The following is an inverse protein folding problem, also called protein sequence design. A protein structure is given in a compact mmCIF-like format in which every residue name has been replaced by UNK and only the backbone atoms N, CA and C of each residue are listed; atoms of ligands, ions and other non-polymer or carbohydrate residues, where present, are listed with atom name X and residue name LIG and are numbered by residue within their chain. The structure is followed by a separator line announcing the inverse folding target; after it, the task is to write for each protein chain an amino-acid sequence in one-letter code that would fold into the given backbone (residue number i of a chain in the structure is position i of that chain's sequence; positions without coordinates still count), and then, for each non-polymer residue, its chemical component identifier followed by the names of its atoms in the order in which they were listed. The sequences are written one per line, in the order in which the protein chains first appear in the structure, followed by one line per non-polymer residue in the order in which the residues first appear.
data_IF_646555106927
#
_entry.id   IF_646555106927
#
_cell.length_a   1.000
_cell.length_b   1.000
_cell.length_c   1.000
_cell.angle_alpha   90.00
_cell.angle_beta   90.00
_cell.angle_gamma   90.00
#
_symmetry.space_group_name_H-M   'P 1'
#
loop_
_entity.id
_entity.type
_entity.pdbx_description
1 polymer ?
#
# COMPACT_ATOMS: atom_id res chain seq x y z
N UNK A 1 32.78 -9.87 34.63
CA UNK A 1 32.49 -8.64 34.84
C UNK A 1 31.52 -8.90 36.56
N UNK A 2 31.65 -7.92 37.16
CA UNK A 2 30.95 -8.31 38.52
C UNK A 2 28.79 -8.17 37.87
N UNK A 3 28.26 -8.82 38.82
CA UNK A 3 26.77 -8.51 38.62
C UNK A 3 26.32 -7.17 38.39
N UNK A 4 27.11 -6.56 39.77
CA UNK A 4 26.81 -4.98 39.51
C UNK A 4 27.31 -4.37 37.83
N UNK A 5 28.82 -4.59 37.24
CA UNK A 5 28.61 -4.09 36.17
C UNK A 5 27.94 -4.96 34.89
N UNK A 6 27.71 -6.13 35.31
CA UNK A 6 26.08 -6.00 34.23
C UNK A 6 24.95 -5.67 33.92
N UNK A 7 24.38 -5.38 35.07
CA UNK A 7 23.62 -4.35 35.45
C UNK A 7 23.76 -3.28 34.86
N UNK A 8 24.58 -2.85 35.39
CA UNK A 8 25.02 -1.31 34.45
C UNK A 8 25.06 -1.37 33.05
N UNK A 9 26.13 -2.41 32.58
CA UNK A 9 26.14 -2.11 30.79
C UNK A 9 24.25 -2.49 30.35
N UNK A 10 23.55 -3.37 30.74
CA UNK A 10 22.45 -3.61 30.32
C UNK A 10 21.68 -2.60 30.36
N UNK A 11 21.69 -1.70 31.35
CA UNK A 11 20.74 -0.40 31.42
C UNK A 11 21.86 0.48 30.49
N UNK A 12 23.06 0.57 30.69
CA UNK A 12 23.47 1.90 29.51
C UNK A 12 22.84 1.41 27.94
N UNK A 13 22.77 -0.09 27.70
CA UNK A 13 21.92 -0.37 25.97
C UNK A 13 20.81 -0.20 25.79
N UNK A 14 20.07 -0.28 27.07
CA UNK A 14 18.24 0.29 27.27
C UNK A 14 18.45 1.34 26.94
N UNK A 15 19.16 2.25 27.67
CA UNK A 15 18.71 3.48 27.86
C UNK A 15 19.66 3.98 26.18
N UNK A 16 20.29 3.55 25.46
CA UNK A 16 21.02 4.42 24.37
C UNK A 16 19.97 3.66 23.20
N UNK A 17 19.43 2.48 23.60
CA UNK A 17 18.50 2.07 22.52
C UNK A 17 17.07 3.36 22.34
N UNK A 18 16.68 3.16 23.97
CA UNK A 18 15.67 4.39 23.97
C UNK A 18 15.57 5.40 23.85
N UNK A 19 16.98 6.33 23.95
CA UNK A 19 16.96 7.91 23.33
C UNK A 19 17.43 7.54 21.73
N UNK A 20 17.87 7.02 20.98
CA UNK A 20 18.05 6.68 19.70
C UNK A 20 16.49 6.67 19.46
N UNK A 21 15.62 5.87 19.87
CA UNK A 21 14.29 5.46 18.86
C UNK A 21 13.44 7.21 19.42
N UNK A 22 13.49 7.59 20.59
CA UNK A 22 12.74 9.28 20.94
C UNK A 22 13.32 10.12 20.09
N UNK A 23 14.61 9.98 19.69
CA UNK A 23 15.34 11.04 18.58
C UNK A 23 14.62 10.82 17.43
N UNK A 24 14.38 9.46 16.82
CA UNK A 24 13.51 8.97 15.30
C UNK A 24 12.42 9.41 15.67
N UNK A 25 11.47 9.26 16.64
CA UNK A 25 10.30 9.43 16.55
C UNK A 25 10.06 11.03 16.71
N UNK A 26 11.02 11.95 17.16
CA UNK A 26 11.04 13.51 17.43
C UNK A 26 11.16 13.70 15.75
N UNK A 27 11.67 13.05 15.36
CA UNK A 27 12.30 13.55 14.04
C UNK A 27 10.96 13.39 13.30
N UNK A 28 10.71 12.17 13.33
CA UNK A 28 9.57 11.75 12.17
C UNK A 28 7.68 12.49 12.45
N UNK A 29 8.08 13.07 14.43
CA UNK A 29 6.93 14.01 14.71
C UNK A 29 6.92 15.49 14.30
N UNK A 30 8.07 15.54 14.17
CA UNK A 30 8.46 17.26 13.43
C UNK A 30 8.11 17.10 12.35
N UNK A 31 8.82 16.02 11.14
CA UNK A 31 8.52 16.36 9.85
C UNK A 31 6.91 15.72 9.49
N UNK A 32 6.22 15.23 10.24
CA UNK A 32 4.78 15.04 10.25
C UNK A 32 4.10 16.34 10.85
N UNK A 33 4.78 17.50 11.76
CA UNK A 33 4.05 18.75 12.21
C UNK A 33 4.30 19.58 10.72
N UNK A 34 5.47 19.60 10.45
CA UNK A 34 5.63 20.53 9.52
C UNK A 34 4.96 20.37 8.06
N UNK A 35 5.61 19.49 7.44
CA UNK A 35 4.87 18.88 6.33
C UNK A 35 3.01 18.65 5.74
N UNK A 36 2.94 17.61 7.25
CA UNK A 36 1.66 17.34 7.02
C UNK A 36 0.50 18.50 8.01
N UNK A 37 0.79 19.51 8.95
CA UNK A 37 -0.29 20.12 9.78
C UNK A 37 -0.08 21.47 9.36
N UNK A 38 1.04 22.05 9.27
CA UNK A 38 1.42 23.61 9.24
C UNK A 38 1.82 23.82 7.36
N UNK A 39 2.41 23.14 6.77
CA UNK A 39 2.29 23.62 5.34
C UNK A 39 1.71 22.70 4.73
N UNK A 40 0.85 21.93 5.11
CA UNK A 40 0.20 20.86 4.17
C UNK A 40 -0.61 21.88 2.60
N UNK A 41 -1.43 22.86 3.63
CA UNK A 41 -2.10 23.48 2.82
C UNK A 41 -1.75 23.91 1.52
N UNK A 42 -0.23 24.44 1.68
CA UNK A 42 1.11 25.33 0.34
C UNK A 42 1.80 24.04 -0.13
N UNK A 43 1.91 22.59 0.57
CA UNK A 43 2.63 22.06 -0.23
C UNK A 43 2.10 20.76 -1.24
N UNK A 44 -0.17 20.75 -1.30
CA UNK A 44 -0.78 20.29 -2.22
C UNK A 44 -0.28 20.03 -3.80
N UNK A 45 0.52 21.49 -4.05
CA UNK A 45 1.50 20.93 -5.87
C UNK A 45 2.11 19.95 -5.65
N UNK A 46 2.76 19.45 -4.73
CA UNK A 46 3.52 18.44 -4.45
C UNK A 46 2.95 17.17 -3.82
N UNK A 47 2.06 16.93 -3.95
CA UNK A 47 1.42 15.83 -2.98
C UNK A 47 1.00 14.84 -4.23
N UNK A 48 1.45 13.44 -3.91
CA UNK A 48 1.68 12.76 -4.87
C UNK A 48 0.01 11.95 -5.16
N UNK A 49 -0.44 11.99 -4.47
CA UNK A 49 -2.11 10.92 -3.99
C UNK A 49 -3.25 12.16 -4.32
N UNK A 50 -3.94 11.75 -5.13
CA UNK A 50 -5.55 13.58 -4.60
C UNK A 50 -5.96 13.21 -3.49
N UNK A 51 -6.31 12.00 -3.27
CA UNK A 51 -7.53 10.92 -2.03
C UNK A 51 -6.46 11.08 -0.72
N UNK A 52 -6.70 11.76 0.34
CA UNK A 52 -5.86 11.68 1.74
C UNK A 52 -6.71 10.30 2.25
N UNK A 53 -6.02 9.43 2.64
CA UNK A 53 -6.20 8.25 3.57
C UNK A 53 -5.75 8.21 4.68
N UNK A 54 -4.82 8.79 5.17
CA UNK A 54 -4.46 8.96 6.67
C UNK A 54 -5.45 9.37 7.61
N UNK A 55 -5.87 8.97 8.54
CA UNK A 55 -6.68 9.81 9.60
C UNK A 55 -6.18 9.21 10.73
N UNK A 56 -6.42 9.96 11.89
CA UNK A 56 -6.13 9.34 13.15
C UNK A 56 -6.25 7.81 13.69
N UNK A 57 -7.02 7.04 13.16
CA UNK A 57 -7.10 5.47 13.41
C UNK A 57 -5.69 4.89 12.26
N UNK A 58 -5.07 5.37 11.54
CA UNK A 58 -4.15 4.96 10.71
C UNK A 58 -2.79 5.59 11.82
N UNK A 59 -2.69 6.44 12.14
CA UNK A 59 -1.58 7.38 12.35
C UNK A 59 -1.63 7.08 13.60
N UNK A 60 -2.15 6.60 14.41
CA UNK A 60 -2.06 5.67 15.97
C UNK A 60 -1.62 4.07 15.61
N UNK A 61 -2.45 3.12 14.74
CA UNK A 61 -1.68 1.96 14.61
C UNK A 61 -0.34 2.24 13.98
N UNK A 62 0.04 3.20 13.14
CA UNK A 62 1.80 3.38 12.45
C UNK A 62 2.78 3.27 13.93
N UNK A 63 2.37 4.80 14.69
CA UNK A 63 2.52 4.45 15.88
C UNK A 63 3.19 3.34 16.73
N UNK A 64 1.63 2.48 17.03
CA UNK A 64 1.71 1.20 17.56
C UNK A 64 2.80 0.21 16.81
N UNK A 65 2.84 0.18 15.88
CA UNK A 65 3.79 -0.82 15.43
C UNK A 65 5.15 -0.33 15.01
N UNK A 66 5.64 1.20 15.47
CA UNK A 66 6.76 1.39 15.39
C UNK A 66 7.29 1.35 17.06
N UNK A 67 6.60 0.97 17.67
CA UNK A 67 6.61 0.73 19.29
C UNK A 67 7.01 -0.68 19.38
N UNK A 68 6.65 -1.66 18.32
CA UNK A 68 6.51 -2.90 18.51
C UNK A 68 7.95 -2.94 18.01
N UNK A 69 8.50 -2.61 17.02
CA UNK A 69 9.70 -2.52 16.06
C UNK A 69 10.96 -2.43 17.05
N UNK A 70 10.75 -1.36 17.91
CA UNK A 70 11.63 -1.03 19.23
C UNK A 70 12.16 -1.99 20.11
N UNK A 71 10.72 -3.05 20.68
CA UNK A 71 10.69 -4.17 21.41
C UNK A 71 11.46 -5.51 20.82
N UNK A 72 11.68 -5.47 19.75
CA UNK A 72 12.94 -6.56 18.59
C UNK A 72 14.09 -5.83 18.97
N UNK A 73 14.41 -4.41 18.38
CA UNK A 73 15.43 -4.04 18.53
C UNK A 73 16.62 -3.78 19.68
N UNK A 74 15.93 -3.99 21.07
CA UNK A 74 16.08 -3.97 22.01
C UNK A 74 16.67 -5.48 22.27
N UNK A 75 16.75 -6.25 21.41
CA UNK A 75 17.28 -7.83 21.84
C UNK A 75 18.24 -7.71 20.70
N UNK A 76 18.55 -7.75 19.39
CA UNK A 76 19.34 -7.41 18.72
C UNK A 76 20.97 -6.83 19.28
N UNK A 77 20.34 -5.89 18.98
CA UNK A 77 21.57 -4.72 19.58
C UNK A 77 22.02 -5.01 20.97
N UNK A 78 21.97 -5.92 21.79
CA UNK A 78 22.80 -5.87 22.45
C UNK A 78 23.05 -7.26 22.23
N UNK A 79 23.40 -8.37 21.60
CA UNK A 79 24.01 -9.24 20.91
C UNK A 79 25.28 -9.11 20.08
N UNK A 80 25.14 -7.84 19.39
CA UNK A 80 26.04 -7.62 18.67
C UNK A 80 26.76 -6.70 19.38
N UNK A 81 26.73 -6.41 20.73
CA UNK A 81 27.49 -5.18 21.36
C UNK A 81 28.29 -5.74 22.49
N UNK A 82 27.72 -6.90 22.88
CA UNK A 82 28.32 -8.33 23.36
C UNK A 82 29.38 -9.13 22.55
N UNK A 83 28.96 -9.81 21.64
CA UNK A 83 29.73 -10.49 20.41
C UNK A 83 31.17 -9.28 19.89
N UNK A 84 30.74 -7.92 20.16
CA UNK A 84 31.88 -7.25 19.91
C UNK A 84 33.01 -7.45 21.31
N UNK A 85 32.45 -7.19 22.50
CA UNK A 85 33.23 -7.06 23.56
C UNK A 85 34.06 -8.39 23.66
N UNK A 86 33.16 -9.57 23.26
CA UNK A 86 33.91 -10.96 23.48
C UNK A 86 35.09 -10.66 22.22
N UNK A 87 35.25 -9.72 21.08
CA UNK A 87 35.82 -9.97 19.86
C UNK A 87 35.81 -11.01 18.93
N UNK A 88 34.42 -11.04 18.79
CA UNK A 88 33.79 -12.24 18.07
C UNK A 88 33.51 -10.88 15.88
N UNK A 89 33.25 -10.28 16.66
CA UNK A 89 33.02 -8.73 15.32
C UNK A 89 34.54 -7.94 14.97
N UNK A 90 34.00 -7.35 13.48
CA UNK A 90 35.51 -6.93 13.65
C UNK A 90 34.73 -5.14 13.70
N UNK A 91 34.46 -4.90 14.53
CA UNK A 91 33.58 -3.16 14.75
C UNK A 91 34.59 -2.62 15.37
N UNK A 92 34.92 -1.20 14.87
CA UNK A 92 36.21 -0.93 15.73
C UNK A 92 35.93 0.66 16.13
N UNK A 93 35.68 0.99 17.62
CA UNK A 93 35.32 2.33 17.57
C UNK A 93 36.58 3.60 17.39
N UNK A 94 37.46 3.58 17.43
CA UNK A 94 38.51 4.46 17.62
C UNK A 94 38.53 5.22 15.66
N UNK A 95 38.03 6.01 15.19
CA UNK A 95 37.32 6.95 13.81
C UNK A 95 38.97 7.20 13.07
N UNK A 96 39.87 6.99 13.75
CA UNK A 96 41.31 7.19 13.00
C UNK A 96 41.83 5.89 13.59
N UNK A 97 41.59 4.55 13.43
CA UNK A 97 42.77 3.13 13.62
C UNK A 97 43.00 3.02 12.08
N UNK A 98 42.45 3.59 11.01
CA UNK A 98 42.92 2.76 9.80
C UNK A 98 42.77 4.37 8.82
N UNK A 99 42.49 5.68 9.44
CA UNK A 99 42.48 6.47 8.93
C UNK A 99 41.26 7.06 8.16
N UNK A 100 41.18 8.65 7.57
CA UNK A 100 40.27 8.65 7.14
C UNK A 100 39.36 8.66 6.23
N UNK A 101 40.65 8.21 5.24
CA UNK A 101 40.26 7.21 3.41
C UNK A 101 39.25 6.01 3.58
N UNK A 102 39.88 5.43 5.04
CA UNK A 102 39.47 3.87 5.38
C UNK A 102 37.83 3.61 5.88
N UNK A 103 38.05 5.45 6.57
CA UNK A 103 36.21 5.81 7.47
C UNK A 103 35.38 5.81 6.31
N UNK A 104 35.86 6.69 5.19
CA UNK A 104 34.96 7.13 4.19
C UNK A 104 34.89 5.92 3.36
N UNK A 105 35.63 5.21 2.72
CA UNK A 105 35.24 3.90 2.16
C UNK A 105 34.48 3.48 3.03
N UNK A 106 34.07 2.66 3.83
CA UNK A 106 33.46 2.29 5.01
C UNK A 106 32.10 2.22 5.10
N UNK A 107 32.51 4.04 5.40
CA UNK A 107 30.36 4.93 5.02
C UNK A 107 30.08 4.17 3.63
N UNK A 108 30.61 4.49 2.50
CA UNK A 108 30.10 4.48 0.92
C UNK A 108 29.79 2.71 0.93
N UNK A 109 30.84 1.70 1.13
CA UNK A 109 30.79 0.39 1.43
C UNK A 109 29.45 -0.05 2.07
N UNK A 110 29.37 0.15 3.07
CA UNK A 110 28.26 0.06 3.81
C UNK A 110 26.82 0.23 3.49
N UNK A 111 26.86 1.72 2.65
CA UNK A 111 26.03 1.88 1.67
C UNK A 111 25.47 0.80 0.39
N UNK A 112 26.50 0.59 -0.17
CA UNK A 112 26.35 -0.03 -1.67
C UNK A 112 25.95 -1.44 -1.45
N UNK A 113 26.19 -2.14 -0.05
CA UNK A 113 26.01 -3.60 0.56
C UNK A 113 24.70 -2.88 0.83
N UNK A 114 24.16 -2.02 1.63
CA UNK A 114 22.98 -2.19 2.46
C UNK A 114 21.65 -1.81 1.28
N UNK A 115 21.88 -1.04 0.11
CA UNK A 115 21.16 -0.37 -1.10
C UNK A 115 20.69 -1.84 -1.60
N UNK A 116 21.75 -2.73 -1.87
CA UNK A 116 21.61 -3.92 -3.03
C UNK A 116 20.79 -4.91 -2.02
N UNK A 117 21.15 -5.10 -0.34
CA UNK A 117 20.65 -5.89 0.26
C UNK A 117 18.83 -5.57 0.42
N UNK A 118 18.79 -4.20 0.51
CA UNK A 118 17.50 -4.00 0.85
C UNK A 118 16.33 -4.08 -0.47
N UNK A 119 17.13 -4.01 -1.89
CA UNK A 119 16.09 -3.97 -3.22
C UNK A 119 15.87 -5.80 -2.90
N UNK A 120 16.85 -6.13 -2.62
CA UNK A 120 16.93 -8.36 -3.01
C UNK A 120 15.81 -8.21 -1.65
N UNK A 121 16.19 -8.03 -0.70
CA UNK A 121 15.45 -8.65 0.70
C UNK A 121 13.63 -8.04 0.96
N UNK A 122 14.05 -6.92 0.21
CA UNK A 122 12.20 -5.78 0.02
C UNK A 122 11.74 -6.76 -1.44
N UNK A 123 12.02 -6.98 -2.01
CA UNK A 123 11.83 -8.09 -3.58
C UNK A 123 10.90 -9.55 -2.64
N UNK A 124 12.13 -10.07 -2.22
CA UNK A 124 11.95 -11.53 -1.45
C UNK A 124 10.55 -10.68 -0.06
N UNK A 125 10.36 -10.45 0.43
CA UNK A 125 9.32 -9.81 1.05
C UNK A 125 7.77 -9.63 0.23
N UNK A 126 7.89 -9.43 -0.93
CA UNK A 126 7.09 -9.36 -1.80
C UNK A 126 6.33 -10.81 -1.90
N UNK A 127 6.74 -11.90 -1.67
CA UNK A 127 6.79 -13.63 -2.24
C UNK A 127 5.00 -13.38 -1.11
N UNK A 128 4.20 -14.45 -1.65
CA UNK A 128 2.96 -14.42 -1.30
C UNK A 128 3.38 -14.47 0.32
N UNK A 129 3.68 -15.35 1.04
CA UNK A 129 3.96 -16.22 2.13
C UNK A 129 4.25 -14.99 3.24
N UNK A 130 5.25 -14.20 2.73
CA UNK A 130 6.28 -13.62 3.41
C UNK A 130 5.37 -12.40 3.91
N UNK A 131 5.03 -11.98 2.46
CA UNK A 131 3.76 -10.42 2.26
C UNK A 131 2.96 -10.98 3.21
N UNK A 132 2.04 -11.98 3.16
CA UNK A 132 0.27 -12.38 4.29
C UNK A 132 1.34 -11.73 5.78
N UNK A 133 2.55 -12.21 6.13
CA UNK A 133 2.52 -13.24 7.22
C UNK A 133 3.91 -11.29 8.04
N UNK A 134 4.67 -10.86 7.28
CA UNK A 134 5.71 -9.64 7.56
C UNK A 134 5.12 -8.15 6.61
N UNK A 135 4.90 -8.54 5.21
CA UNK A 135 5.21 -7.13 5.16
C UNK A 135 4.01 -6.34 4.45
N UNK A 136 3.09 -7.33 4.82
CA UNK A 136 1.41 -6.79 4.64
C UNK A 136 1.31 -5.41 5.74
N UNK A 137 1.94 -6.08 6.98
CA UNK A 137 2.03 -4.22 7.93
C UNK A 137 2.41 -3.27 7.25
N UNK A 138 3.41 -2.89 6.85
CA UNK A 138 3.89 -1.98 5.93
C UNK A 138 3.07 -1.76 5.07
N UNK A 139 2.45 -2.25 4.34
CA UNK A 139 1.33 -1.75 2.82
C UNK A 139 -0.08 -1.76 3.68
N UNK A 140 0.06 -1.80 5.27
CA UNK A 140 -1.67 -1.35 5.76
C UNK A 140 -1.50 -0.04 5.68
N UNK A 141 -0.54 1.31 5.65
CA UNK A 141 -0.93 2.45 5.31
C UNK A 141 -1.43 2.84 3.65
N UNK A 142 -2.64 2.94 3.67
CA UNK A 142 -3.45 3.17 2.66
C UNK A 142 -2.70 4.89 1.98
N UNK A 143 -2.41 5.54 2.38
CA UNK A 143 -1.69 7.11 2.35
C UNK A 143 -0.18 6.87 2.95
N UNK A 144 1.10 6.63 2.68
CA UNK A 144 1.91 6.97 3.11
C UNK A 144 2.17 8.35 4.41
N UNK A 145 2.40 7.95 5.58
CA UNK A 145 2.65 9.02 6.44
C UNK A 145 3.95 9.58 6.81
N UNK A 146 4.89 10.37 7.32
CA UNK A 146 6.00 10.11 8.06
C UNK A 146 6.35 9.27 9.14
N UNK A 147 5.06 9.14 9.54
CA UNK A 147 4.97 7.75 11.09
C UNK A 147 5.13 6.26 9.81
N UNK A 148 4.44 6.22 9.24
CA UNK A 148 4.67 4.64 8.32
C UNK A 148 6.32 4.38 7.91
N UNK A 149 7.28 5.41 8.08
CA UNK A 149 8.61 5.33 7.90
C UNK A 149 9.55 3.95 9.27
N UNK A 150 8.58 3.77 10.22
CA UNK A 150 9.15 2.81 10.99
C UNK A 150 7.30 1.56 11.72
N UNK A 151 6.59 1.60 10.30
CA UNK A 151 5.50 1.10 10.74
C UNK A 151 5.62 -0.29 10.32
N UNK A 152 6.25 -1.41 10.67
CA UNK A 152 6.70 -2.68 10.29
C UNK A 152 6.19 -3.74 11.09
N UNK A 153 6.15 -5.02 10.31
CA UNK A 153 6.37 -5.98 11.38
C UNK A 153 7.70 -6.03 12.06
N UNK A 154 7.58 -6.35 13.47
CA UNK A 154 8.97 -6.85 13.95
C UNK A 154 10.07 -7.48 13.55
N UNK A 155 9.64 -8.53 13.01
CA UNK A 155 11.64 -9.34 11.99
C UNK A 155 11.38 -8.16 10.37
N UNK A 156 10.29 -7.67 10.17
CA UNK A 156 10.95 -6.89 8.93
C UNK A 156 12.23 -6.13 8.50
N UNK A 157 12.88 -5.13 9.60
CA UNK A 157 13.57 -4.35 9.96
C UNK A 157 15.07 -5.45 10.24
N UNK A 158 15.08 -6.26 10.77
CA UNK A 158 15.71 -7.71 11.10
C UNK A 158 16.34 -7.93 9.28
N UNK A 159 15.24 -8.29 8.56
CA UNK A 159 15.58 -8.76 7.10
C UNK A 159 15.95 -7.86 5.99
N UNK A 160 15.80 -6.60 6.45
CA UNK A 160 15.82 -5.74 5.31
C UNK A 160 17.08 -5.09 5.64
N UNK A 161 17.90 -5.11 7.41
CA UNK A 161 18.77 -4.91 7.50
C UNK A 161 19.89 -6.12 7.69
N UNK A 162 19.31 -7.15 7.23
CA UNK A 162 20.45 -8.56 7.75
C UNK A 162 21.71 -8.60 7.27
N UNK A 163 21.91 -7.49 6.05
CA UNK A 163 23.18 -7.32 5.67
C UNK A 163 24.10 -6.70 6.97
N UNK A 164 23.74 -6.13 7.72
CA UNK A 164 24.77 -5.24 8.93
C UNK A 164 25.28 -6.27 9.29
N UNK A 165 24.41 -7.37 10.05
CA UNK A 165 24.99 -8.69 10.85
C UNK A 165 25.79 -9.08 10.15
N UNK A 166 25.86 -9.16 8.99
CA UNK A 166 26.97 -10.41 7.86
C UNK A 166 28.14 -9.19 7.93
N UNK A 167 27.84 -8.16 7.47
CA UNK A 167 29.09 -7.09 7.20
C UNK A 167 30.10 -7.25 8.28
N UNK A 168 29.86 -7.12 9.78
CA UNK A 168 30.67 -7.14 11.17
C UNK A 168 31.59 -8.04 11.63
N UNK A 169 31.29 -9.02 11.04
CA UNK A 169 32.16 -10.76 10.78
C UNK A 169 33.00 -10.39 9.77
N UNK A 170 32.84 -9.65 8.61
CA UNK A 170 33.76 -10.06 7.79
C UNK A 170 35.05 -8.93 7.46
N UNK A 171 34.61 -7.69 7.40
CA UNK A 171 35.61 -7.12 7.61
C UNK A 171 35.90 -5.82 8.79
N UNK A 172 36.66 -4.69 8.74
CA UNK A 172 36.84 -3.95 9.90
C UNK A 172 35.97 -2.79 9.64
N UNK A 173 35.01 -3.11 10.48
CA UNK A 173 33.59 -2.14 10.42
C UNK A 173 34.06 -0.30 11.30
N UNK A 174 33.92 0.80 11.42
CA UNK A 174 33.56 1.77 11.44
C UNK A 174 32.40 1.50 12.68
N UNK A 175 32.27 2.05 13.87
CA UNK A 175 31.13 2.09 14.51
C UNK A 175 30.39 3.67 13.78
N UNK A 176 31.43 4.54 13.75
CA UNK A 176 30.88 6.06 12.74
C UNK A 176 30.14 5.95 11.70
N UNK A 177 30.65 4.95 10.90
CA UNK A 177 30.38 4.67 9.62
C UNK A 177 28.93 3.98 9.75
N UNK A 178 28.51 3.20 10.44
CA UNK A 178 27.52 2.36 10.63
C UNK A 178 26.34 3.67 11.24
N UNK A 179 26.91 4.82 12.62
CA UNK A 179 25.81 5.35 12.52
C UNK A 179 25.63 6.38 11.29
N UNK A 180 26.55 7.05 10.78
CA UNK A 180 26.17 7.44 9.73
C UNK A 180 25.43 7.05 8.20
N UNK A 181 25.80 5.52 7.88
CA UNK A 181 25.04 4.92 7.50
C UNK A 181 23.06 5.01 7.87
N UNK A 182 22.76 4.59 8.95
CA UNK A 182 21.67 4.78 9.82
C UNK A 182 20.70 6.16 9.94
N UNK A 183 21.67 7.29 10.03
CA UNK A 183 21.11 9.00 9.68
C UNK A 183 20.78 8.66 7.91
N UNK A 184 21.38 8.46 6.95
CA UNK A 184 21.16 8.44 5.48
C UNK A 184 20.53 7.48 5.56
N UNK A 185 19.64 6.09 6.12
CA UNK A 185 18.93 5.43 5.70
C UNK A 185 17.08 5.69 6.20
N UNK A 186 17.47 6.28 7.31
CA UNK A 186 16.42 6.85 8.23
C UNK A 186 15.73 8.25 7.14
N UNK A 187 17.08 9.20 6.89
CA UNK A 187 16.14 10.16 5.90
C UNK A 187 15.63 9.69 4.47
N UNK A 188 16.35 8.52 4.06
CA UNK A 188 15.77 8.07 2.57
C UNK A 188 14.71 7.14 3.47
N UNK A 189 14.62 6.42 4.12
CA UNK A 189 12.64 6.07 4.26
C UNK A 189 11.97 7.62 4.69
N UNK A 190 12.57 8.15 5.72
CA UNK A 190 11.19 9.32 5.80
C UNK A 190 10.86 9.91 4.43
N UNK A 191 11.85 10.63 3.62
CA UNK A 191 11.36 10.81 2.46
C UNK A 191 11.28 9.98 1.19
N UNK A 192 10.94 8.74 1.43
CA UNK A 192 10.03 7.59 0.35
C UNK A 192 8.54 7.88 1.36
N UNK A 193 8.58 7.60 2.23
CA UNK A 193 6.98 7.58 3.03
C UNK A 193 6.24 9.37 3.34
N UNK A 194 7.15 10.09 2.52
CA UNK A 194 6.18 11.88 3.11
C UNK A 194 5.06 11.91 2.53
N UNK A 195 4.47 11.17 1.13
CA UNK A 195 3.81 11.05 0.45
C UNK A 195 3.71 12.56 -0.49
N UNK A 196 4.47 13.57 -0.60
CA UNK A 196 5.27 14.49 -1.42
C UNK A 196 6.55 14.18 -1.72
N UNK A 197 6.41 14.53 -3.38
CA UNK A 197 7.46 14.66 -4.53
C UNK A 197 8.15 16.02 -4.10
N UNK A 198 9.43 16.13 -3.37
CA UNK A 198 10.35 17.09 -3.44
C UNK A 198 11.16 17.23 -4.36
N UNK A 199 11.59 16.55 -5.31
CA UNK A 199 13.16 16.21 -6.06
C UNK A 199 12.48 17.41 -6.97
N UNK A 200 13.45 18.04 -7.67
CA UNK A 200 13.35 19.36 -8.06
C UNK A 200 13.66 18.74 -9.46
N UNK A 201 12.99 19.36 -10.66
CA UNK A 201 13.26 19.51 -12.19
C UNK A 201 14.43 19.07 -12.54
N UNK A 202 15.60 20.03 -12.08
CA UNK A 202 16.46 20.01 -12.83
C UNK A 202 17.30 18.48 -12.62
N UNK A 203 17.09 17.29 -11.60
CA UNK A 203 17.58 16.13 -11.13
C UNK A 203 17.13 15.15 -12.17
N UNK A 204 16.31 15.19 -13.15
CA UNK A 204 15.54 15.07 -14.34
C UNK A 204 17.06 14.60 -15.39
N UNK A 205 17.36 15.64 -15.44
CA UNK A 205 18.51 16.04 -16.26
C UNK A 205 20.05 15.74 -15.76
N UNK A 206 20.20 15.06 -14.63
CA UNK A 206 21.55 14.57 -13.96
C UNK A 206 21.70 13.12 -13.45
N UNK A 207 22.29 12.48 -13.26
CA UNK A 207 22.61 11.62 -12.56
C UNK A 207 21.82 11.23 -11.21
N UNK A 208 21.25 12.74 -10.56
CA UNK A 208 20.26 12.26 -9.46
C UNK A 208 18.92 12.04 -9.88
N UNK A 209 18.50 11.69 -10.71
CA UNK A 209 17.17 11.39 -11.29
C UNK A 209 17.55 9.57 -10.94
N UNK A 210 18.33 8.87 -10.80
CA UNK A 210 18.57 7.54 -10.60
C UNK A 210 18.45 7.19 -8.91
N UNK A 211 18.72 8.43 -7.87
CA UNK A 211 17.95 8.56 -6.44
C UNK A 211 16.29 7.77 -6.56
N UNK A 212 16.00 6.88 -5.61
CA UNK A 212 14.41 7.07 -5.60
C UNK A 212 13.78 7.94 -4.69
N UNK A 213 12.76 8.09 -5.48
CA UNK A 213 12.08 9.30 -4.78
C UNK A 213 10.79 8.90 -4.09
N UNK A 214 10.04 10.02 -3.50
CA UNK A 214 8.81 9.81 -3.09
C UNK A 214 7.70 8.88 -3.79
N UNK A 215 7.31 9.76 -5.22
CA UNK A 215 6.60 9.19 -6.45
C UNK A 215 6.92 7.46 -6.71
N UNK A 216 8.34 7.07 -6.98
CA UNK A 216 8.49 5.70 -6.88
C UNK A 216 8.35 4.60 -5.53
N UNK A 217 8.44 5.82 -4.45
CA UNK A 217 8.25 4.08 -3.27
C UNK A 217 6.20 4.29 -3.35
N UNK A 218 5.91 5.59 -3.70
CA UNK A 218 4.61 5.66 -3.70
C UNK A 218 3.38 4.92 -4.47
N UNK A 219 4.38 4.45 -5.65
CA UNK A 219 3.95 3.95 -6.62
C UNK A 219 4.04 1.99 -6.38
N UNK A 220 4.89 1.71 -5.14
CA UNK A 220 5.14 0.40 -4.75
C UNK A 220 4.05 -0.01 -3.83
N UNK A 221 3.62 1.16 -2.68
CA UNK A 221 3.07 1.11 -1.57
C UNK A 221 1.43 0.92 -2.39
N UNK A 222 1.09 0.88 -3.91
CA UNK A 222 -0.32 0.76 -4.49
C UNK A 222 -0.28 -0.04 -5.34
N UNK A 223 0.91 -0.53 -5.74
CA UNK A 223 0.48 -1.25 -6.96
C UNK A 223 1.67 -2.80 -6.22
N UNK A 224 2.15 -2.92 -5.28
CA UNK A 224 2.73 -4.31 -4.65
C UNK A 224 3.58 -4.56 -5.35
N UNK A 225 3.87 -4.67 -6.95
CA UNK A 225 4.58 -5.82 -7.62
C UNK A 225 6.06 -4.92 -8.58
N UNK A 226 6.69 -3.75 -7.37
CA UNK A 226 7.58 -3.43 -8.52
C UNK A 226 8.11 -1.96 -7.65
N UNK A 227 8.91 -1.42 -7.98
CA UNK A 227 9.68 0.09 -7.34
C UNK A 227 9.73 -0.71 -5.78
N UNK A 228 11.30 -1.62 -5.73
CA UNK A 228 11.94 -2.47 -4.70
C UNK A 228 12.89 -1.52 -3.48
N UNK A 229 13.23 -0.48 -5.04
CA UNK A 229 14.61 0.12 -3.99
C UNK A 229 14.15 1.09 -3.27
N UNK A 230 15.18 1.58 -2.52
CA UNK A 230 15.16 2.57 -1.16
C UNK A 230 15.87 3.68 -1.73
N UNK A 231 17.53 3.73 -1.85
CA UNK A 231 18.34 5.02 -2.01
C UNK A 231 18.31 5.26 -3.76
N UNK A 232 18.89 4.05 -4.08
CA UNK A 232 18.92 4.42 -5.72
C UNK A 232 17.94 3.28 -6.53
N UNK A 233 17.31 4.02 -7.62
CA UNK A 233 16.43 2.99 -9.00
C UNK A 233 17.36 1.80 -9.85
N UNK A 234 18.91 2.02 -9.14
CA UNK A 234 19.43 1.29 -10.23
C UNK A 234 19.00 -0.66 -10.21
N UNK A 235 18.83 -0.74 -9.06
CA UNK A 235 18.29 -2.49 -9.26
C UNK A 235 17.01 -2.94 -9.45
N UNK A 236 15.90 -1.79 -9.71
CA UNK A 236 14.83 -1.94 -10.32
C UNK A 236 15.41 -2.01 -11.99
N UNK A 237 16.37 -1.12 -12.36
CA UNK A 237 16.42 -0.70 -13.89
C UNK A 237 16.92 -1.90 -13.99
N UNK A 238 17.96 -2.60 -13.87
CA UNK A 238 18.56 -3.54 -13.86
C UNK A 238 17.88 -4.90 -13.59
N UNK A 239 17.03 -5.28 -13.08
CA UNK A 239 16.31 -6.45 -13.02
C UNK A 239 14.49 -6.07 -13.66
N UNK A 240 14.43 -5.09 -13.94
CA UNK A 240 13.10 -4.71 -14.96
C UNK A 240 11.72 -5.00 -13.74
N UNK A 241 12.12 -4.31 -12.65
CA UNK A 241 11.25 -4.45 -12.03
C UNK A 241 10.58 -2.80 -11.54
N UNK A 242 10.78 -1.97 -12.17
CA UNK A 242 10.74 -0.22 -12.05
C UNK A 242 9.08 -0.02 -13.15
N UNK A 243 7.76 0.44 -12.49
CA UNK A 243 6.96 0.33 -13.51
C UNK A 243 7.38 1.23 -14.94
N UNK A 244 6.39 1.11 -15.87
CA UNK A 244 6.67 1.56 -17.09
C UNK A 244 6.40 3.18 -17.26
N UNK A 245 5.49 3.52 -16.38
CA UNK A 245 4.63 4.84 -15.84
C UNK A 245 5.55 5.87 -15.01
N UNK A 246 6.00 5.02 -14.56
CA UNK A 246 7.15 6.02 -13.64
C UNK A 246 7.65 7.08 -13.92
N UNK A 247 7.89 7.34 -14.98
CA UNK A 247 8.37 8.80 -15.01
C UNK A 247 7.44 9.88 -15.66
N UNK A 248 6.27 9.33 -16.36
CA UNK A 248 5.00 10.12 -16.41
C UNK A 248 4.22 10.44 -14.97
N UNK A 249 4.45 9.76 -14.31
CA UNK A 249 3.74 9.64 -12.52
C UNK A 249 4.89 11.12 -11.98
N UNK A 250 5.97 10.87 -12.02
CA UNK A 250 6.86 11.80 -11.41
C UNK A 250 6.76 13.44 -12.36
N UNK A 251 6.87 13.22 -13.81
CA UNK A 251 6.70 14.20 -14.52
C UNK A 251 5.46 15.31 -14.04
N UNK A 252 3.96 14.46 -13.86
CA UNK A 252 2.73 15.00 -13.30
C UNK A 252 2.93 15.58 -12.62
N UNK A 253 3.22 14.89 -11.35
CA UNK A 253 3.64 15.75 -10.11
C UNK A 253 4.36 16.69 -10.19
N UNK A 254 5.50 16.81 -10.52
CA UNK A 254 7.16 18.31 -10.90
C UNK A 254 6.16 19.03 -11.68
N UNK A 255 5.52 18.79 -13.06
CA UNK A 255 4.94 19.85 -13.53
C UNK A 255 3.63 20.24 -13.75
N UNK A 256 3.25 20.02 -12.07
CA UNK A 256 1.98 20.75 -11.87
C UNK A 256 2.19 22.18 -11.22
N UNK A 257 1.36 22.72 -12.00
CA UNK A 257 1.27 24.41 -11.43
C UNK A 257 0.72 24.86 -10.35
N UNK A 258 -0.96 24.00 -10.27
CA UNK A 258 -1.87 24.38 -9.50
C UNK A 258 -2.18 23.53 -8.08
N UNK A 259 -2.53 23.83 -7.25
CA UNK A 259 -2.67 22.98 -6.22
C UNK A 259 -3.73 21.67 -6.22
N UNK A 260 -3.69 21.04 -6.34
CA UNK A 260 -4.78 19.44 -6.47
C UNK A 260 -5.43 19.78 -5.74
N UNK A 261 -7.20 19.96 -5.77
CA UNK A 261 -8.07 19.44 -4.83
C UNK A 261 -7.97 18.20 -3.51
N UNK A 262 -7.49 18.18 -2.77
CA UNK A 262 -7.59 16.56 -1.72
C UNK A 262 -8.57 16.62 -1.33
N UNK A 263 -9.46 15.47 -2.08
CA UNK A 263 -10.34 14.83 -1.55
C UNK A 263 -10.16 13.78 -0.10
N UNK A 264 -10.54 14.39 1.22
CA UNK A 264 -10.75 13.51 2.32
C UNK A 264 -11.56 12.21 2.27
N UNK A 265 -10.98 11.48 2.33
CA UNK A 265 -11.26 10.07 1.99
C UNK A 265 -10.88 9.19 3.50
N UNK A 266 -10.69 9.86 4.49
CA UNK A 266 -10.51 9.13 5.95
C UNK A 266 -11.98 9.99 6.70
N UNK A 267 -12.71 10.12 6.36
CA UNK A 267 -14.13 10.42 7.25
C UNK A 267 -15.25 9.78 6.35
N UNK A 268 -16.01 9.26 7.05
CA UNK A 268 -17.40 8.26 6.79
C UNK A 268 -18.43 9.46 6.77
N UNK A 269 -19.23 9.17 5.65
CA UNK A 269 -20.27 10.17 5.25
C UNK A 269 -21.53 9.43 5.07
N UNK A 270 -22.51 9.96 5.38
CA UNK A 270 -23.87 8.95 5.47
C UNK A 270 -24.54 8.93 3.93
N UNK A 271 -25.06 7.94 3.30
CA UNK A 271 -25.19 7.58 2.30
C UNK A 271 -26.86 6.41 2.17
N UNK A 272 -27.81 6.74 2.19
CA UNK A 272 -29.23 6.19 1.73
C UNK A 272 -29.09 4.77 1.20
N UNK A 273 -29.79 3.79 1.49
CA UNK A 273 -30.36 2.47 0.28
C UNK A 273 -31.29 3.36 -0.65
N UNK A 274 -31.10 3.54 -1.94
CA UNK A 274 -32.04 3.70 -2.61
C UNK A 274 -32.63 2.61 -3.41
N UNK A 275 -32.58 1.76 -3.56
CA UNK A 275 -33.31 0.22 -3.86
C UNK A 275 -32.12 -1.35 -3.13
N UNK A 276 -33.88 -1.89 -3.03
CA UNK A 276 -32.70 -3.51 -2.75
C UNK A 276 -33.85 -4.42 -4.03
N UNK A 277 -32.74 -5.53 -4.73
CA UNK A 277 -33.44 -6.09 -5.70
C UNK A 277 -32.27 -7.22 -5.45
N UNK A 278 -33.44 -8.68 -4.99
CA UNK A 278 -32.89 -9.95 -5.34
C UNK A 278 -32.91 -10.35 -7.08
N UNK A 279 -31.19 -10.95 -6.35
CA UNK A 279 -30.46 -10.98 -7.70
C UNK A 279 -30.29 -13.03 -7.72
N UNK A 280 -30.64 -13.80 -6.84
CA UNK A 280 -30.55 -15.16 -6.67
C UNK A 280 -31.18 -15.25 -5.44
N UNK A 281 -31.35 -16.67 -5.05
CA UNK A 281 -31.75 -17.18 -3.61
C UNK A 281 -30.41 -16.84 -2.50
N UNK A 282 -29.23 -16.43 -3.13
CA UNK A 282 -27.93 -15.81 -1.71
C UNK A 282 -27.88 -15.46 -2.06
N UNK A 283 -28.48 -13.88 -3.50
CA UNK A 283 -27.76 -12.59 -3.28
C UNK A 283 -28.55 -11.70 -3.88
N UNK A 284 -28.29 -10.71 -3.28
CA UNK A 284 -29.00 -9.35 -3.35
C UNK A 284 -28.02 -7.99 -3.85
N UNK A 285 -28.39 -7.38 -4.53
CA UNK A 285 -28.39 -5.80 -4.91
C UNK A 285 -28.37 -4.47 -4.24
N UNK A 286 -27.70 -3.98 -3.44
CA UNK A 286 -28.11 -3.01 -2.65
C UNK A 286 -27.49 -1.80 -3.18
N UNK A 287 -28.71 -0.75 -3.79
CA UNK A 287 -28.53 0.17 -4.42
C UNK A 287 -27.95 1.90 -3.51
N UNK A 288 -27.66 2.28 -3.93
CA UNK A 288 -27.28 4.07 -3.07
C UNK A 288 -27.38 4.90 -4.73
N UNK A 289 -27.74 6.06 -4.21
CA UNK A 289 -27.88 7.58 -4.92
C UNK A 289 -27.29 8.86 -3.88
N UNK A 290 -26.05 9.31 -3.61
CA UNK A 290 -25.20 9.56 -2.80
C UNK A 290 -25.85 11.10 -4.16
N UNK A 291 -25.90 12.32 -2.88
CA UNK A 291 -26.29 13.92 -3.68
C UNK A 291 -24.13 14.40 -3.79
N UNK A 292 -23.50 13.75 -2.82
CA UNK A 292 -22.19 13.82 -3.11
C UNK A 292 -21.25 13.46 -4.38
N UNK A 293 -21.22 14.27 -5.59
CA UNK A 293 -20.52 13.83 -6.73
C UNK A 293 -19.23 13.04 -6.87
N UNK A 294 -18.65 12.74 -5.51
CA UNK A 294 -17.23 12.29 -5.64
C UNK A 294 -17.24 10.65 -5.33
N UNK A 295 -18.43 10.35 -4.76
CA UNK A 295 -19.11 8.75 -5.20
C UNK A 295 -18.44 8.08 -6.53
N UNK A 296 -19.16 9.11 -6.95
CA UNK A 296 -18.98 8.71 -8.55
C UNK A 296 -17.83 8.63 -9.32
N UNK A 297 -17.18 9.10 -8.67
CA UNK A 297 -15.48 9.02 -8.81
C UNK A 297 -14.60 8.40 -8.84
N UNK A 298 -15.23 7.17 -9.00
CA UNK A 298 -14.57 5.77 -9.22
C UNK A 298 -13.80 4.79 -10.47
N UNK A 299 -12.87 4.21 -10.38
CA UNK A 299 -12.68 3.45 -11.44
C UNK A 299 -13.26 2.26 -11.61
N UNK A 300 -13.98 1.08 -12.99
CA UNK A 300 -14.29 0.17 -12.62
C UNK A 300 -13.99 -1.37 -12.08
N UNK A 301 -14.44 -1.46 -11.31
CA UNK A 301 -13.76 -2.80 -10.48
C UNK A 301 -13.32 -2.29 -9.00
N UNK A 302 -13.08 -1.37 -8.67
CA UNK A 302 -12.93 -0.51 -7.08
C UNK A 302 -14.29 -1.13 -6.21
N UNK A 303 -14.11 -0.95 -5.14
CA UNK A 303 -14.74 -1.16 -4.13
C UNK A 303 -15.24 -0.01 -3.50
N UNK A 304 -16.26 -0.17 -2.24
CA UNK A 304 -16.76 0.71 -1.50
C UNK A 304 -16.37 0.53 0.29
N UNK A 305 -16.44 1.00 1.46
CA UNK A 305 -15.62 0.62 2.79
C UNK A 305 -17.00 1.25 3.31
N UNK A 306 -18.11 0.63 3.93
CA UNK A 306 -19.50 0.50 4.29
C UNK A 306 -19.11 0.51 6.03
N UNK A 307 -19.71 0.61 6.85
CA UNK A 307 -19.70 0.92 8.36
C UNK A 307 -21.31 0.80 8.49
N UNK A 308 -21.51 -0.43 9.28
CA UNK A 308 -23.51 -0.90 9.22
C UNK A 308 -23.39 -1.64 10.63
N UNK A 309 -24.32 -0.83 11.21
CA UNK A 309 -24.58 -1.15 12.78
C UNK A 309 -25.49 -2.43 12.44
N UNK A 310 -25.55 -3.41 13.35
CA UNK A 310 -26.29 -4.63 13.14
C UNK A 310 -26.41 -4.81 15.15
N UNK A 311 -27.92 -4.98 15.36
CA UNK A 311 -27.83 -5.35 16.88
C UNK A 311 -26.72 -4.74 17.85
N UNK A 312 -27.11 -3.18 17.63
CA UNK A 312 -25.81 -2.93 18.51
C UNK A 312 -24.45 -2.14 18.16
N UNK A 313 -23.71 -3.15 17.29
CA UNK A 313 -22.69 -3.78 16.96
C UNK A 313 -21.97 -2.91 15.39
N UNK A 314 -21.19 -2.12 15.33
CA UNK A 314 -20.82 -1.53 14.34
C UNK A 314 -19.46 -2.38 13.75
N UNK A 315 -19.94 -2.57 12.24
CA UNK A 315 -19.33 -3.24 11.62
C UNK A 315 -18.21 -2.52 10.35
N UNK A 316 -16.97 -2.96 10.18
CA UNK A 316 -16.80 -2.24 8.39
C UNK A 316 -16.33 -3.42 7.60
N UNK A 317 -17.24 -2.77 6.37
CA UNK A 317 -17.15 -4.02 5.26
C UNK A 317 -16.55 -3.61 4.12
N UNK A 318 -15.90 -4.36 3.30
CA UNK A 318 -15.72 -4.13 2.20
C UNK A 318 -16.45 -4.51 0.77
N UNK A 319 -16.54 -4.02 -0.01
CA UNK A 319 -17.78 -4.38 -1.39
C UNK A 319 -17.45 -4.36 -2.66
N UNK A 320 -17.24 -4.71 -3.62
CA UNK A 320 -17.07 -4.66 -4.71
C UNK A 320 -18.29 -3.18 -5.87
N UNK A 321 -17.92 -2.44 -6.15
CA UNK A 321 -19.21 -1.62 -6.77
C UNK A 321 -19.36 -2.84 -7.91
N UNK A 322 -20.62 -3.30 -8.20
CA UNK A 322 -21.35 -3.70 -9.39
C UNK A 322 -21.50 -3.09 -10.40
N UNK A 323 -21.90 -1.62 -10.11
CA UNK A 323 -22.40 -0.58 -10.67
C UNK A 323 -21.01 -0.54 -11.76
N UNK A 324 -21.65 0.33 -12.66
CA UNK A 324 -20.10 1.04 -13.87
C UNK A 324 -20.47 2.89 -13.50
N UNK A 325 -19.19 3.22 -13.38
CA UNK A 325 -19.14 4.92 -13.51
C UNK A 325 -19.33 5.49 -14.68
N UNK A 326 -19.74 4.64 -15.69
CA UNK A 326 -19.80 5.01 -17.48
C UNK A 326 -20.65 5.36 -17.96
N UNK A 327 -21.84 3.99 -16.95
CA UNK A 327 -23.43 4.43 -17.79
C UNK A 327 -24.10 4.74 -16.60
N UNK A 328 -23.85 3.59 -15.49
CA UNK A 328 -24.90 4.39 -14.03
C UNK A 328 -24.73 5.51 -13.48
N UNK A 329 -25.89 6.32 -13.38
CA UNK A 329 -26.03 7.25 -12.00
C UNK A 329 -26.18 7.06 -11.04
N UNK A 330 -26.32 5.96 -10.71
CA UNK A 330 -26.20 5.32 -9.17
C UNK A 330 -25.02 4.16 -8.52
N UNK A 331 -24.59 3.75 -7.32
CA UNK A 331 -23.76 2.72 -6.66
C UNK A 331 -24.77 1.98 -6.55
N UNK A 332 -23.73 0.86 -7.23
CA UNK A 332 -24.47 -0.63 -6.98
C UNK A 332 -23.25 -1.42 -6.24
N UNK A 333 -24.12 -2.32 -4.76
CA UNK A 333 -23.14 -3.59 -4.39
C UNK A 333 -24.31 -4.59 -4.79
N UNK A 334 -23.24 -5.84 -4.47
CA UNK A 334 -23.98 -6.94 -4.67
C UNK A 334 -23.55 -7.83 -3.84
N UNK A 335 -24.13 -8.50 -2.51
CA UNK A 335 -24.18 -9.22 -1.52
C UNK A 335 -24.44 -10.67 -1.77
N UNK A 336 -23.82 -11.62 -1.42
CA UNK A 336 -23.89 -12.99 -1.43
C UNK A 336 -23.82 -13.14 0.24
N UNK A 337 -24.66 -13.86 1.01
CA UNK A 337 -25.11 -14.06 2.21
C UNK A 337 -23.82 -15.36 2.99
N UNK A 338 -23.27 -14.44 3.67
CA UNK A 338 -21.87 -15.44 4.09
C UNK A 338 -21.48 -15.20 5.91
N UNK A 339 -22.68 -13.99 5.85
CA UNK A 339 -22.08 -13.56 7.59
C UNK A 339 -23.20 -12.40 7.77
N UNK A 340 -22.80 -11.91 8.55
CA UNK A 340 -23.66 -11.19 9.97
C UNK A 340 -24.41 -9.73 8.74
N UNK A 341 -23.24 -9.25 8.56
CA UNK A 341 -23.74 -8.34 7.71
C UNK A 341 -24.56 -8.65 6.53
N UNK A 342 -23.98 -9.32 5.74
CA UNK A 342 -24.86 -10.13 4.36
C UNK A 342 -26.10 -10.38 4.82
N UNK A 343 -26.30 -10.89 5.62
CA UNK A 343 -27.73 -11.39 6.38
C UNK A 343 -28.35 -10.50 6.38
N UNK A 344 -27.99 -9.35 7.20
CA UNK A 344 -28.60 -8.22 7.42
C UNK A 344 -28.71 -7.26 6.57
N UNK A 345 -27.94 -7.27 5.13
CA UNK A 345 -28.59 -6.16 4.14
C UNK A 345 -29.79 -7.06 3.11
N UNK A 346 -29.68 -8.46 3.10
CA UNK A 346 -30.44 -8.91 2.57
C UNK A 346 -31.90 -9.28 3.29
N UNK A 347 -32.04 -9.71 4.56
CA UNK A 347 -33.06 -10.34 5.10
C UNK A 347 -33.80 -8.80 5.97
N UNK A 348 -33.05 -7.57 6.28
CA UNK A 348 -33.56 -6.78 7.21
C UNK A 348 -33.31 -5.16 7.25
N UNK A 349 -32.31 -5.09 5.66
CA UNK A 349 -32.10 -3.77 5.31
C UNK A 349 -33.56 -3.39 4.65
N UNK A 350 -33.66 -1.91 4.44
CA UNK A 350 -34.95 -1.17 4.29
C UNK A 350 -34.32 0.10 3.01
N UNK A 351 -35.36 0.33 2.51
CA UNK A 351 -34.90 1.27 1.29
C UNK A 351 -35.20 2.72 2.26
N UNK A 352 -34.70 3.50 2.37
CA UNK A 352 -34.66 4.46 2.93
C UNK A 352 -33.06 4.33 4.12
N UNK A 353 -32.84 3.38 4.51
CA UNK A 353 -31.84 2.82 5.50
C UNK A 353 -30.34 3.93 5.53
N UNK A 354 -30.09 4.41 6.72
CA UNK A 354 -28.32 5.34 6.38
C UNK A 354 -27.72 4.66 6.60
N UNK A 355 -26.47 4.02 5.89
CA UNK A 355 -25.44 3.47 5.78
C UNK A 355 -24.66 4.78 5.81
N UNK A 356 -23.16 4.68 7.06
CA UNK A 356 -21.73 4.90 6.59
C UNK A 356 -21.39 4.41 5.46
N UNK A 357 -20.68 5.24 4.60
CA UNK A 357 -19.25 5.54 3.82
C UNK A 357 -18.50 6.39 3.41
N UNK A 358 -16.99 5.06 2.95
CA UNK A 358 -15.80 5.95 2.62
C UNK A 358 -16.14 6.30 1.04
N UNK A 359 -15.55 6.93 0.33
CA UNK A 359 -15.66 7.12 -1.30
C UNK A 359 -14.76 6.20 -1.69
N UNK A 360 -15.66 5.18 -3.17
CA UNK A 360 -14.81 3.76 -3.66
C UNK A 360 -13.48 4.64 -3.66
N UNK A 361 -12.73 3.29 -3.90
CA UNK A 361 -11.11 3.04 -3.73
C UNK A 361 -11.01 1.53 -4.16
N UNK A 362 -9.58 1.43 -4.74
CA UNK A 362 -8.93 0.26 -4.55
C UNK A 362 -8.27 -0.10 -6.17
N UNK A 363 -7.35 -1.03 -6.18
CA UNK A 363 -6.27 -1.07 -7.06
C UNK A 363 -6.66 -2.25 -8.24
N UNK A 364 -7.51 -2.97 -7.79
CA UNK A 364 -8.06 -3.99 -9.34
C UNK A 364 -9.53 -3.12 -9.99
N UNK A 365 -8.54 -2.55 -10.62
CA UNK A 365 -9.42 -1.32 -11.88
C UNK A 365 -9.25 -2.06 -12.87
N UNK A 366 -9.71 -1.24 -13.91
CA UNK A 366 -9.44 -1.19 -15.39
C UNK A 366 -9.01 -0.09 -15.68
N UNK A 367 -8.34 0.92 -16.27
CA UNK A 367 -7.94 2.26 -16.85
C UNK A 367 -8.60 2.14 -18.43
N UNK A 368 -9.50 2.62 -18.50
CA UNK A 368 -10.25 2.89 -19.92
C UNK A 368 -9.62 3.79 -20.65
N UNK A 369 -9.02 3.05 -21.76
CA UNK A 369 -8.54 3.77 -23.31
C UNK A 369 -10.00 3.51 -24.22
N UNK A 370 -10.18 4.74 -24.43
CA UNK A 370 -11.39 5.69 -25.70
C UNK A 370 -11.06 4.99 -26.78
N UNK A 371 -9.41 5.38 -27.32
CA UNK A 371 -9.30 4.88 -28.60
C UNK A 371 -9.40 3.23 -28.56
N UNK A 372 -9.31 2.43 -27.40
CA UNK A 372 -9.68 1.12 -27.65
C UNK A 372 -8.74 0.09 -28.00
N UNK A 373 -7.55 -0.76 -27.86
CA UNK A 373 -6.88 -1.44 -28.48
C UNK A 373 -6.39 -2.88 -27.47
N UNK A 374 -7.11 -3.08 -26.57
CA UNK A 374 -7.17 -4.65 -25.72
C UNK A 374 -7.81 -5.55 -26.03
N UNK A 375 -7.62 -6.86 -25.75
CA UNK A 375 -8.06 -7.94 -25.59
C UNK A 375 -8.26 -8.15 -24.31
N UNK A 376 -9.34 -8.20 -23.18
CA UNK A 376 -9.61 -8.45 -21.50
C UNK A 376 -10.11 -10.36 -21.72
N UNK A 377 -9.01 -10.75 -20.98
CA UNK A 377 -9.82 -12.25 -20.21
C UNK A 377 -10.34 -12.35 -18.74
N UNK A 378 -11.46 -11.92 -18.81
CA UNK A 378 -12.17 -11.60 -17.64
C UNK A 378 -12.85 -13.09 -17.09
N UNK A 379 -12.59 -13.27 -15.51
CA UNK A 379 -12.54 -14.79 -15.05
C UNK A 379 -12.89 -14.53 -13.16
N UNK A 380 -14.43 -14.94 -13.33
CA UNK A 380 -15.64 -15.08 -12.22
C UNK A 380 -15.47 -15.93 -12.11
N UNK A 381 -15.64 -16.27 -10.31
CA UNK A 381 -16.62 -17.62 -10.11
C UNK A 381 -17.77 -17.05 -8.88
N UNK A 382 -18.52 -17.23 -8.58
CA UNK A 382 -19.89 -16.79 -7.76
C UNK A 382 -19.96 -15.30 -7.70
N UNK A 383 -19.94 -14.75 -6.27
CA UNK A 383 -19.95 -13.26 -6.38
C UNK A 383 -18.76 -12.77 -6.69
N UNK A 384 -17.85 -13.26 -7.10
CA UNK A 384 -16.48 -12.62 -8.30
C UNK A 384 -16.74 -12.05 -8.75
N UNK A 385 -17.78 -12.48 -9.65
CA UNK A 385 -18.60 -11.77 -11.05
C UNK A 385 -18.32 -10.01 -10.21
N UNK A 386 -18.65 -9.47 -9.04
CA UNK A 386 -19.00 -8.48 -9.19
C UNK A 386 -18.31 -7.17 -9.34
N UNK A 387 -16.76 -6.70 -8.98
CA UNK A 387 -15.76 -5.84 -9.83
C UNK A 387 -15.89 -6.10 -11.58
N UNK A 388 -15.42 -7.47 -11.58
CA UNK A 388 -15.72 -7.35 -13.19
C UNK A 388 -16.86 -7.03 -13.94
N UNK A 389 -18.30 -7.44 -13.45
CA UNK A 389 -19.41 -6.64 -13.87
C UNK A 389 -19.01 -5.45 -14.57
N UNK A 390 -18.99 -4.52 -13.22
CA UNK A 390 -18.45 -3.23 -13.74
C UNK A 390 -17.41 -2.73 -14.72
N UNK A 391 -16.27 -3.59 -14.66
CA UNK A 391 -15.29 -3.73 -15.44
C UNK A 391 -15.66 -3.98 -17.05
N UNK A 392 -16.59 -4.80 -17.30
CA UNK A 392 -16.87 -5.50 -18.42
C UNK A 392 -18.39 -4.66 -19.10
N UNK A 393 -18.88 -4.17 -18.23
CA UNK A 393 -19.67 -3.00 -18.48
C UNK A 393 -19.36 -1.79 -18.88
N UNK A 394 -18.29 -1.27 -18.41
CA UNK A 394 -17.30 -0.14 -18.57
C UNK A 394 -16.38 0.02 -20.30
N UNK A 395 -15.71 -0.83 -20.07
CA UNK A 395 -15.14 -1.75 -21.01
C UNK A 395 -15.90 -1.36 -22.43
N UNK A 396 -17.06 -2.13 -22.39
CA UNK A 396 -17.87 -2.29 -23.59
C UNK A 396 -18.71 -0.59 -23.78
N UNK A 397 -18.80 -0.21 -22.95
CA UNK A 397 -19.52 0.96 -23.21
C UNK A 397 -18.26 2.41 -23.29
N UNK A 398 -17.05 2.14 -23.57
CA UNK A 398 -15.93 2.94 -23.43
C UNK A 398 -15.09 2.85 -24.87
N UNK A 399 -14.81 1.67 -24.82
CA UNK A 399 -13.57 1.32 -25.57
C UNK A 399 -14.17 0.01 -26.97
N UNK A 400 -14.28 1.16 -28.14
CA UNK A 400 -15.23 0.42 -29.09
C UNK A 400 -14.57 -0.87 -29.75
N UNK A 401 -13.36 -0.85 -29.59
CA UNK A 401 -12.46 -2.01 -30.37
C UNK A 401 -12.02 -3.01 -29.60
N UNK A 402 -12.01 -2.50 -28.61
CA UNK A 402 -11.14 -3.43 -27.27
C UNK A 402 -12.35 -4.87 -27.19
N UNK A 403 -12.15 -6.65 -26.99
CA UNK A 403 -12.84 -7.50 -27.07
C UNK A 403 -12.11 -8.04 -25.53
N UNK A 404 -13.92 -8.73 -24.70
CA UNK A 404 -13.71 -9.33 -23.41
C UNK A 404 -14.36 -10.68 -23.82
N UNK A 405 -13.52 -11.49 -23.19
CA UNK A 405 -13.94 -13.17 -22.74
C UNK A 405 -14.04 -13.27 -21.41
N UNK A 406 -15.39 -12.92 -21.08
CA UNK A 406 -15.75 -13.49 -19.44
C UNK A 406 -15.77 -15.20 -19.33
N UNK A 407 -15.09 -15.65 -18.60
CA UNK A 407 -15.43 -17.01 -18.06
C UNK A 407 -15.79 -16.84 -16.70
N UNK A 408 -17.30 -17.89 -16.13
CA UNK A 408 -17.91 -17.29 -15.20
C UNK A 408 -18.12 -18.53 -14.32
N UNK A 409 -17.83 -18.98 -14.00
CA UNK A 409 -18.02 -20.59 -13.06
C UNK A 409 -19.45 -20.44 -12.00
N UNK A 410 -19.98 -20.94 -12.17
CA UNK A 410 -21.08 -21.03 -10.95
C UNK A 410 -21.53 -22.49 -10.25
N UNK A 411 -22.29 -22.29 -9.20
CA UNK A 411 -22.67 -24.02 -9.48
C UNK A 411 -23.63 -24.56 -9.77
N UNK A 412 -24.91 -23.30 -10.32
CA UNK A 412 -25.98 -24.18 -11.11
C UNK A 412 -26.47 -22.76 -11.54
N UNK A 413 -27.45 -23.52 -12.38
CA UNK A 413 -28.11 -21.79 -13.55
C UNK A 413 -29.08 -20.99 -12.55
N UNK A 414 -29.42 -21.09 -11.75
CA UNK A 414 -30.11 -20.82 -10.60
C UNK A 414 -29.43 -19.52 -9.66
N UNK A 415 -27.93 -20.14 -9.46
CA UNK A 415 -26.45 -19.11 -8.82
C UNK A 415 -26.28 -18.02 -9.29
N UNK A 416 -26.53 -18.02 -10.74
CA UNK A 416 -25.81 -17.16 -11.41
C UNK A 416 -26.25 -15.55 -11.10
N UNK A 417 -25.36 -14.47 -10.34
CA UNK A 417 -25.73 -13.35 -10.32
C UNK A 417 -25.74 -12.43 -11.44
N UNK A 418 -26.15 -11.59 -11.66
CA UNK A 418 -26.76 -10.86 -13.16
C UNK A 418 -27.12 -11.66 -14.19
N UNK A 419 -27.40 -13.07 -14.35
CA UNK A 419 -27.71 -13.85 -15.40
C UNK A 419 -28.34 -12.90 -16.81
N UNK A 420 -29.53 -12.14 -16.30
CA UNK A 420 -30.31 -11.23 -17.29
C UNK A 420 -29.21 -10.46 -17.62
N UNK A 421 -28.63 -9.46 -17.07
CA UNK A 421 -27.50 -8.07 -17.77
C UNK A 421 -26.78 -8.85 -18.36
N UNK A 422 -26.19 -10.34 -18.13
CA UNK A 422 -24.89 -11.11 -18.51
C UNK A 422 -25.77 -11.16 -20.38
N UNK A 423 -26.82 -11.76 -20.06
CA UNK A 423 -26.98 -12.47 -21.52
C UNK A 423 -27.75 -10.97 -22.39
N UNK A 424 -28.04 -9.86 -22.04
CA UNK A 424 -28.47 -9.03 -22.66
C UNK A 424 -26.89 -8.01 -23.05
N UNK A 425 -25.77 -8.64 -22.29
CA UNK A 425 -24.37 -7.79 -22.94
C UNK A 425 -23.82 -9.09 -23.83
N UNK A 426 -24.22 -10.25 -23.88
CA UNK A 426 -23.50 -11.37 -25.11
C UNK A 426 -24.75 -10.83 -26.25
N UNK A 427 -26.08 -10.38 -25.76
CA UNK A 427 -26.96 -10.60 -27.24
C UNK A 427 -26.59 -9.00 -27.52
N UNK A 428 -26.04 -7.92 -27.06
CA UNK A 428 -25.87 -6.44 -27.85
C UNK A 428 -24.35 -6.45 -28.40
N UNK A 429 -22.94 -6.85 -27.15
CA UNK A 429 -22.53 -6.64 -28.07
C UNK A 429 -21.08 -8.11 -28.72
N UNK A 430 -21.15 -8.02 -30.30
CA UNK A 430 -20.43 -9.11 -30.73
C UNK A 430 -18.89 -9.72 -30.16
N UNK A 431 -18.26 -8.54 -29.48
CA UNK A 431 -17.27 -8.26 -28.80
C UNK A 431 -16.88 -9.58 -27.23
N UNK A 432 -18.10 -9.80 -26.84
CA UNK A 432 -18.54 -10.60 -26.08
C UNK A 432 -18.34 -11.99 -26.10
N UNK A 433 -17.56 -13.11 -25.74
CA UNK A 433 -17.52 -14.47 -25.70
C UNK A 433 -17.91 -14.74 -24.07
N UNK A 434 -19.12 -15.22 -23.75
CA UNK A 434 -19.58 -15.82 -22.37
C UNK A 434 -19.32 -17.38 -22.13
N UNK A 435 -18.92 -17.72 -21.42
CA UNK A 435 -18.62 -18.88 -21.08
C UNK A 435 -19.00 -19.60 -19.80
N UNK A 436 -20.34 -20.01 -19.57
CA UNK A 436 -20.64 -20.49 -18.72
C UNK A 436 -20.57 -22.34 -18.17
N UNK A 437 -19.68 -22.25 -16.64
CA UNK A 437 -19.12 -23.18 -16.40
C UNK A 437 -19.72 -24.06 -14.86
N UNK A 438 -20.21 -25.32 -14.99
CA UNK A 438 -21.52 -25.37 -13.74
C UNK A 438 -20.38 -26.93 -12.81
N UNK A 439 -19.81 -26.33 -11.53
CA UNK A 439 -18.83 -27.35 -11.14
C UNK A 439 -19.73 -28.66 -10.69
N UNK A 440 -21.74 -29.01 -10.96
CA UNK A 440 -21.84 -30.06 -10.57
C UNK A 440 -22.77 -30.64 -12.50
N UNK A 441 -21.97 -30.00 -13.57
CA UNK A 441 -22.60 -31.19 -14.63
C UNK A 441 -21.64 -32.10 -14.89
N UNK A 442 -21.95 -32.81 -14.03
CA UNK A 442 -21.17 -34.46 -15.06
C UNK A 442 -21.92 -34.73 -15.86
N UNK A 443 -21.23 -34.17 -17.46
CA UNK A 443 -21.13 -34.20 -18.39
C UNK A 443 -19.31 -34.04 -19.28
#
# INVERSE_FOLDING_TARGET
MSSQQIHQFIASIIQGFIQSFVSQMLVITIVHFFVWRIFAPKLQRFRIQPVKRAGSVQIRQEIKNSIIVILAGLITTPIVLILQQMGYTKIYVDPNQYGLGYLIFNVVILWLIGDAWFYFAHRWLHQPTLYRYIHAVHHQSLDTTPYTTLSFHYLEPLILSGWIYIAIFLFPVSIVAIGINQVIGLLNNIKSHLGYEFYPKFFDKTSLKYLVNSTHHNQHHTRYNGNYGLSIRFWDLVFGTEFDDYDRAVSQVKNRKKPMKIIDNSVYRTIKISKIVPETHEATSIYFEPEDENFYNYLPGQHINLRIKVQGKVYKRVFSLSSSPVVDRFLRITVKQHGVVTAYLRNEAQVGDEIQALYPWGQFNVWLNPNGDKDYLMIAGGSGITPIHSMVRSILAKERTSQVVLLYANKSTESIIFAQEIKDLSDRYIAVLIRMRYSNSHL
#
